data_IF_575557595974
#
_entry.id   IF_575557595974
#
_cell.length_a   1.000
_cell.length_b   1.000
_cell.length_c   1.000
_cell.angle_alpha   90.00
_cell.angle_beta   90.00
_cell.angle_gamma   90.00
#
_symmetry.space_group_name_H-M   'P 1'
#
loop_
_entity.id
_entity.type
_entity.pdbx_description
1 polymer ?
#
# COMPACT_ATOMS: atom_id res chain seq x y z
N UNK A 1 25.52 52.77 -103.96
CA UNK A 1 26.35 51.96 -105.04
C UNK A 1 26.10 50.50 -104.73
N UNK A 2 24.99 49.85 -105.39
CA UNK A 2 25.32 47.97 -105.08
C UNK A 2 25.97 47.48 -106.16
N UNK A 3 27.26 46.80 -106.02
CA UNK A 3 27.94 45.47 -106.91
C UNK A 3 27.15 44.91 -106.93
N UNK A 4 26.79 44.31 -108.25
CA UNK A 4 26.06 42.80 -108.93
C UNK A 4 26.80 41.46 -107.81
N UNK A 5 25.42 40.99 -107.43
CA UNK A 5 26.00 39.69 -106.33
C UNK A 5 27.12 39.00 -106.54
N UNK A 6 28.12 38.66 -108.01
CA UNK A 6 29.67 38.44 -108.36
C UNK A 6 30.78 39.52 -107.84
N UNK A 7 30.24 40.53 -107.59
CA UNK A 7 31.39 41.89 -106.82
C UNK A 7 30.77 42.00 -105.87
N UNK A 8 32.21 42.23 -104.97
CA UNK A 8 32.06 43.56 -103.38
C UNK A 8 32.42 44.78 -104.22
N UNK A 9 32.35 45.76 -103.36
CA UNK A 9 32.83 47.14 -102.92
C UNK A 9 33.62 47.26 -102.40
N UNK A 10 35.22 47.19 -103.15
CA UNK A 10 36.49 47.46 -102.30
C UNK A 10 36.71 49.25 -102.26
N UNK A 11 36.53 49.63 -100.73
CA UNK A 11 36.31 50.74 -100.09
C UNK A 11 37.72 51.65 -100.43
N UNK A 12 39.04 50.94 -101.31
CA UNK A 12 40.03 51.40 -101.06
C UNK A 12 40.10 52.16 -103.00
N UNK A 13 39.65 50.80 -103.65
CA UNK A 13 39.22 51.53 -104.96
C UNK A 13 38.19 52.32 -105.84
N UNK A 14 37.25 51.93 -104.75
CA UNK A 14 35.86 52.69 -105.15
C UNK A 14 35.33 51.84 -105.89
N UNK A 15 35.87 50.96 -106.54
CA UNK A 15 35.09 49.93 -107.50
C UNK A 15 34.90 48.61 -107.26
N UNK A 16 33.60 48.04 -107.86
CA UNK A 16 33.11 46.49 -107.54
C UNK A 16 34.19 45.55 -108.41
N UNK A 17 35.03 45.08 -107.25
CA UNK A 17 35.93 43.87 -107.68
C UNK A 17 35.17 42.50 -107.56
N UNK A 18 35.52 41.57 -108.21
CA UNK A 18 35.38 40.68 -108.33
C UNK A 18 35.31 39.81 -107.21
N UNK A 19 34.26 38.57 -106.98
CA UNK A 19 34.68 37.73 -105.81
C UNK A 19 35.73 36.50 -106.00
N UNK A 20 36.70 36.21 -105.01
CA UNK A 20 37.32 34.71 -105.64
C UNK A 20 36.18 33.30 -105.83
N UNK A 21 36.51 32.79 -106.64
CA UNK A 21 35.86 31.68 -107.21
C UNK A 21 35.47 30.22 -106.44
N UNK A 22 35.92 30.64 -105.46
CA UNK A 22 35.95 29.71 -103.91
C UNK A 22 34.48 30.41 -103.47
N UNK A 23 33.64 31.59 -104.03
CA UNK A 23 32.56 32.35 -103.58
C UNK A 23 31.47 32.67 -104.69
N UNK A 24 30.06 32.15 -104.39
CA UNK A 24 29.62 32.70 -105.43
C UNK A 24 28.84 34.32 -105.27
N UNK A 25 28.55 35.11 -104.13
CA UNK A 25 28.84 35.88 -103.61
C UNK A 25 29.64 36.28 -102.49
N UNK A 26 29.79 37.69 -102.68
CA UNK A 26 30.99 37.81 -101.59
C UNK A 26 31.17 39.15 -100.95
N UNK A 27 31.49 39.46 -99.45
CA UNK A 27 31.31 41.03 -98.78
C UNK A 27 32.77 41.63 -98.42
N UNK A 28 32.59 42.61 -98.38
CA UNK A 28 33.83 43.53 -97.74
C UNK A 28 35.44 43.18 -98.36
N UNK A 29 35.59 41.89 -98.95
CA UNK A 29 36.55 41.43 -99.17
C UNK A 29 36.36 39.85 -100.36
N UNK A 30 37.01 39.83 -101.02
CA UNK A 30 36.96 38.86 -102.20
C UNK A 30 37.03 37.37 -101.29
N UNK A 31 36.97 37.06 -100.78
CA UNK A 31 37.35 35.71 -99.89
C UNK A 31 36.11 35.43 -98.79
N UNK A 32 35.42 36.36 -98.43
CA UNK A 32 34.47 36.97 -97.27
C UNK A 32 33.00 36.25 -97.98
N UNK A 33 32.83 35.19 -98.53
CA UNK A 33 31.63 34.21 -98.79
C UNK A 33 30.25 34.72 -97.95
N UNK A 34 29.34 35.19 -98.99
CA UNK A 34 27.82 35.38 -98.27
C UNK A 34 27.03 34.24 -98.96
N UNK A 35 27.33 34.04 -100.04
CA UNK A 35 26.79 32.56 -100.44
C UNK A 35 27.68 31.57 -101.40
N UNK A 36 27.37 29.94 -101.22
CA UNK A 36 28.26 29.35 -101.99
C UNK A 36 27.99 28.36 -103.28
N UNK A 37 29.12 28.13 -104.42
CA UNK A 37 28.76 27.55 -105.46
C UNK A 37 28.02 26.22 -105.26
N UNK A 38 27.26 25.28 -106.25
CA UNK A 38 26.75 24.33 -105.86
C UNK A 38 27.49 23.03 -105.62
N UNK A 39 27.04 22.58 -104.37
CA UNK A 39 27.42 21.04 -103.44
C UNK A 39 28.27 21.61 -102.74
N UNK A 40 28.80 23.47 -102.13
CA UNK A 40 28.90 23.65 -101.09
C UNK A 40 28.40 24.39 -99.90
N UNK A 41 28.98 24.69 -98.87
CA UNK A 41 28.30 25.26 -97.65
C UNK A 41 28.65 26.55 -96.96
N UNK A 42 28.16 27.49 -96.33
CA UNK A 42 28.65 28.10 -95.58
C UNK A 42 29.01 28.75 -94.59
N UNK A 43 30.11 28.50 -94.03
CA UNK A 43 30.52 28.71 -92.38
C UNK A 43 31.56 29.39 -92.34
N UNK A 44 31.09 29.92 -91.29
CA UNK A 44 32.34 31.44 -90.77
C UNK A 44 32.86 32.38 -92.00
N UNK A 45 31.60 32.65 -93.26
CA UNK A 45 32.15 33.48 -94.38
C UNK A 45 32.87 32.85 -95.25
N UNK A 46 33.22 31.30 -95.19
CA UNK A 46 34.10 30.90 -95.83
C UNK A 46 33.02 29.65 -96.81
N UNK A 47 33.39 28.91 -97.81
CA UNK A 47 32.70 27.93 -98.86
C UNK A 47 33.57 26.82 -98.22
N UNK A 48 33.12 25.88 -97.86
CA UNK A 48 33.36 24.30 -96.68
C UNK A 48 32.95 23.00 -97.87
N UNK A 49 33.30 22.07 -97.94
CA UNK A 49 32.88 20.71 -98.85
C UNK A 49 32.63 20.18 -97.35
N UNK A 50 31.63 18.74 -98.03
CA UNK A 50 31.14 18.07 -96.88
C UNK A 50 31.93 17.10 -96.18
N UNK A 51 33.02 16.91 -97.20
CA UNK A 51 34.33 16.14 -96.47
C UNK A 51 34.65 15.97 -95.32
N UNK A 52 34.81 17.07 -94.43
CA UNK A 52 34.93 17.31 -93.00
C UNK A 52 33.73 17.46 -91.87
N UNK A 53 32.36 17.17 -92.66
CA UNK A 53 31.63 17.26 -92.13
C UNK A 53 30.68 15.87 -91.58
N UNK A 54 31.46 14.55 -92.56
CA UNK A 54 31.02 13.35 -92.59
C UNK A 54 31.26 12.96 -90.97
N UNK A 55 31.98 13.20 -90.37
CA UNK A 55 32.64 13.19 -89.15
C UNK A 55 31.61 13.68 -87.61
N UNK A 56 31.55 15.20 -87.83
CA UNK A 56 31.09 15.59 -87.26
C UNK A 56 28.90 15.46 -87.00
N UNK A 57 28.68 15.95 -88.00
CA UNK A 57 27.02 15.45 -88.93
C UNK A 57 26.68 14.60 -89.15
N UNK A 58 25.27 14.72 -88.05
CA UNK A 58 24.33 13.41 -88.33
C UNK A 58 23.46 13.44 -89.43
N UNK A 59 22.94 14.46 -89.72
CA UNK A 59 21.67 14.79 -90.71
C UNK A 59 22.10 15.82 -91.76
N UNK A 60 22.28 15.92 -93.22
CA UNK A 60 22.78 16.77 -93.99
C UNK A 60 21.58 17.72 -94.43
N UNK A 61 21.72 18.99 -95.17
CA UNK A 61 20.28 19.67 -95.58
C UNK A 61 19.90 18.79 -96.77
N UNK A 62 18.56 19.17 -97.07
CA UNK A 62 18.05 18.07 -98.25
C UNK A 62 18.71 18.88 -99.60
N UNK A 63 18.95 19.86 -99.56
CA UNK A 63 19.55 20.23 -100.69
C UNK A 63 21.26 20.36 -101.03
N UNK A 64 21.86 19.02 -99.84
CA UNK A 64 22.80 18.09 -100.49
C UNK A 64 24.54 19.31 -99.92
N UNK A 65 24.27 20.16 -98.98
CA UNK A 65 25.23 20.84 -98.52
C UNK A 65 25.09 21.48 -96.85
N UNK A 66 26.08 21.29 -96.01
CA UNK A 66 25.52 21.64 -94.62
C UNK A 66 24.89 21.27 -94.19
N UNK A 67 25.01 20.99 -92.69
CA UNK A 67 24.74 20.01 -91.99
C UNK A 67 22.99 20.80 -91.20
N UNK A 68 22.51 20.03 -90.36
CA UNK A 68 21.25 20.70 -89.96
C UNK A 68 21.04 19.70 -88.61
N UNK A 69 21.46 18.58 -88.26
CA UNK A 69 21.57 18.07 -87.11
C UNK A 69 23.21 17.75 -86.49
N UNK A 70 24.14 18.27 -85.83
CA UNK A 70 25.58 17.38 -85.63
C UNK A 70 25.16 16.14 -85.06
N UNK A 71 26.18 15.47 -84.65
CA UNK A 71 26.12 14.30 -83.95
C UNK A 71 26.59 15.08 -82.60
N UNK A 72 26.56 13.98 -81.41
CA UNK A 72 26.72 14.18 -80.26
C UNK A 72 28.33 14.58 -80.00
N UNK A 73 28.16 15.50 -79.20
CA UNK A 73 29.92 16.33 -79.03
C UNK A 73 29.91 17.62 -79.70
N UNK A 74 28.76 17.66 -80.53
CA UNK A 74 28.98 19.35 -81.36
C UNK A 74 27.53 19.93 -81.17
N UNK A 75 27.60 21.07 -81.43
CA UNK A 75 26.73 22.20 -81.43
C UNK A 75 26.49 23.06 -83.06
N UNK A 76 25.49 23.38 -83.58
CA UNK A 76 25.56 23.40 -84.50
C UNK A 76 25.33 25.32 -84.49
N UNK A 77 25.84 25.79 -85.44
CA UNK A 77 25.94 27.64 -86.04
C UNK A 77 26.02 27.30 -87.43
N UNK A 78 24.83 27.92 -87.90
CA UNK A 78 24.46 27.68 -89.58
C UNK A 78 24.35 26.12 -89.89
N UNK A 79 25.43 26.25 -91.02
CA UNK A 79 25.28 25.25 -91.34
C UNK A 79 26.60 23.89 -91.39
N UNK A 80 27.50 24.36 -90.03
CA UNK A 80 28.48 23.78 -89.79
C UNK A 80 28.05 23.26 -87.88
N UNK A 81 29.23 22.86 -87.56
CA UNK A 81 29.28 22.00 -86.38
C UNK A 81 30.87 21.97 -85.77
N UNK A 82 30.13 22.76 -84.85
CA UNK A 82 31.54 22.94 -83.63
C UNK A 82 31.51 22.14 -82.23
N UNK A 83 33.04 21.71 -81.63
CA UNK A 83 33.14 20.60 -80.37
C UNK A 83 32.17 21.76 -79.36
N UNK A 84 31.66 20.73 -78.44
CA UNK A 84 31.22 20.81 -76.94
C UNK A 84 32.45 20.67 -76.04
N UNK A 85 32.44 21.59 -75.11
CA UNK A 85 33.54 21.43 -73.90
C UNK A 85 33.10 20.07 -73.40
N UNK A 86 34.47 19.37 -72.62
CA UNK A 86 34.84 18.06 -73.23
C UNK A 86 33.40 17.65 -71.20
N UNK A 87 33.25 18.58 -70.64
CA UNK A 87 32.42 18.43 -70.01
C UNK A 87 30.89 17.76 -70.15
N UNK A 88 30.50 18.22 -71.47
CA UNK A 88 29.50 17.73 -71.91
C UNK A 88 29.23 16.73 -73.01
N UNK A 89 28.57 16.24 -72.89
CA UNK A 89 28.14 14.79 -74.27
C UNK A 89 27.21 15.74 -75.16
N UNK A 90 26.21 16.53 -74.94
CA UNK A 90 25.75 17.11 -76.05
C UNK A 90 25.26 18.54 -75.22
N UNK A 91 25.84 19.71 -76.26
CA UNK A 91 25.13 21.27 -76.06
C UNK A 91 24.61 21.99 -77.08
N UNK A 92 24.33 23.36 -76.40
CA UNK A 92 23.31 24.05 -76.77
C UNK A 92 23.99 25.24 -77.72
N UNK A 93 25.73 25.34 -76.90
CA UNK A 93 26.86 26.15 -77.71
C UNK A 93 28.21 25.88 -76.51
N UNK A 94 29.22 26.56 -76.94
CA UNK A 94 30.23 26.03 -76.31
C UNK A 94 30.47 26.26 -74.62
N UNK A 95 29.74 26.44 -74.18
CA UNK A 95 29.51 26.94 -72.53
C UNK A 95 27.98 26.29 -72.22
N UNK A 96 27.15 26.14 -72.50
CA UNK A 96 25.60 25.46 -71.76
C UNK A 96 25.78 24.03 -72.84
N UNK A 97 25.55 23.08 -71.60
CA UNK A 97 25.54 21.88 -71.59
C UNK A 97 23.73 21.28 -71.56
N UNK A 98 23.53 20.51 -72.64
CA UNK A 98 21.87 20.03 -72.51
C UNK A 98 22.26 18.75 -71.78
N UNK A 99 23.50 17.79 -71.83
CA UNK A 99 23.35 16.37 -71.29
C UNK A 99 25.08 16.61 -70.81
N UNK A 100 25.83 15.70 -69.80
CA UNK A 100 26.76 15.59 -69.06
C UNK A 100 27.26 15.20 -69.91
N UNK A 101 29.13 14.50 -69.44
CA UNK A 101 29.85 13.32 -70.06
C UNK A 101 29.53 12.36 -68.66
N UNK A 102 30.02 11.24 -68.95
CA UNK A 102 29.75 10.36 -68.16
C UNK A 102 29.97 10.21 -66.87
N UNK A 103 31.40 10.77 -66.91
CA UNK A 103 31.88 10.91 -65.65
C UNK A 103 31.65 12.53 -64.90
N UNK A 104 30.68 12.91 -65.26
CA UNK A 104 29.93 14.24 -64.79
C UNK A 104 27.95 14.11 -64.41
N UNK A 105 27.63 15.15 -63.32
CA UNK A 105 26.19 14.91 -63.44
C UNK A 105 26.14 16.54 -63.76
N UNK A 106 24.62 16.20 -63.60
CA UNK A 106 23.94 18.01 -64.51
C UNK A 106 23.41 18.60 -62.52
N UNK A 107 23.92 19.39 -62.27
CA UNK A 107 23.45 20.36 -61.25
C UNK A 107 22.22 21.17 -61.69
N UNK A 108 21.61 21.48 -60.36
CA UNK A 108 19.96 22.14 -60.86
C UNK A 108 20.41 22.99 -61.74
N UNK A 109 21.53 24.15 -61.93
CA UNK A 109 21.81 25.09 -62.05
C UNK A 109 22.17 24.98 -63.73
N UNK A 110 22.15 23.76 -64.37
CA UNK A 110 22.08 23.25 -65.12
C UNK A 110 23.96 22.85 -65.73
N UNK A 111 24.79 23.21 -64.68
CA UNK A 111 26.38 23.20 -65.23
C UNK A 111 26.68 21.56 -64.87
N UNK A 112 27.53 21.08 -65.59
CA UNK A 112 28.07 19.79 -65.60
C UNK A 112 29.56 19.98 -64.79
N UNK A 113 29.29 19.50 -63.58
CA UNK A 113 30.56 19.18 -62.64
C UNK A 113 31.10 17.49 -62.39
N UNK A 114 31.96 17.17 -61.78
CA UNK A 114 32.30 15.96 -61.61
C UNK A 114 32.14 15.10 -60.81
N UNK A 115 31.82 13.65 -60.84
CA UNK A 115 30.59 12.74 -60.39
C UNK A 115 31.66 12.54 -58.58
N UNK A 116 32.66 12.58 -58.82
CA UNK A 116 33.34 12.53 -57.31
C UNK A 116 33.46 14.04 -56.43
N UNK A 117 32.71 14.91 -56.85
CA UNK A 117 32.48 15.97 -56.19
C UNK A 117 31.76 15.97 -55.13
N UNK A 118 30.99 15.32 -55.47
CA UNK A 118 29.38 14.82 -54.73
C UNK A 118 30.12 14.08 -53.51
N UNK A 119 30.54 14.11 -52.36
CA UNK A 119 31.02 13.63 -51.15
C UNK A 119 29.27 13.19 -50.26
N UNK A 120 29.01 12.15 -49.90
CA UNK A 120 28.52 11.42 -48.83
C UNK A 120 27.29 11.01 -49.71
N UNK A 121 27.40 10.47 -50.77
CA UNK A 121 26.16 9.74 -51.58
C UNK A 121 26.46 8.25 -51.01
N UNK A 122 25.03 7.55 -51.32
CA UNK A 122 24.94 6.12 -50.80
C UNK A 122 24.93 5.26 -51.26
N UNK A 123 24.88 5.79 -52.77
CA UNK A 123 24.88 4.76 -54.27
C UNK A 123 25.60 5.06 -55.37
N UNK A 124 25.61 4.60 -55.89
CA UNK A 124 26.97 5.34 -57.36
C UNK A 124 26.06 6.51 -57.93
N UNK A 125 27.37 7.94 -58.01
CA UNK A 125 26.53 9.02 -58.68
C UNK A 125 26.75 8.41 -60.20
N UNK A 126 25.36 9.24 -60.72
CA UNK A 126 25.24 9.28 -62.07
C UNK A 126 24.67 10.88 -62.87
N UNK A 127 24.90 10.73 -63.83
CA UNK A 127 24.68 11.91 -64.72
C UNK A 127 23.49 13.05 -63.84
N UNK A 128 22.62 12.03 -63.46
CA UNK A 128 21.65 12.99 -62.59
C UNK A 128 21.94 13.45 -61.46
N UNK A 129 22.99 13.21 -61.05
CA UNK A 129 23.79 13.33 -59.26
C UNK A 129 23.87 12.36 -58.76
N UNK A 130 23.41 12.21 -57.31
CA UNK A 130 23.20 11.56 -56.38
C UNK A 130 21.76 11.32 -56.15
N UNK A 131 21.14 9.89 -56.20
CA UNK A 131 19.74 9.76 -55.77
C UNK A 131 19.27 9.46 -54.49
N UNK A 132 20.31 8.95 -53.30
CA UNK A 132 20.29 8.88 -52.07
C UNK A 132 21.39 9.46 -51.30
N UNK A 133 21.45 10.12 -50.43
CA UNK A 133 22.57 10.06 -49.58
C UNK A 133 22.81 9.01 -48.51
N UNK A 134 24.28 9.30 -48.08
CA UNK A 134 24.77 7.90 -46.68
C UNK A 134 23.44 8.81 -45.39
N UNK A 135 23.58 7.69 -44.09
CA UNK A 135 23.39 7.96 -42.78
C UNK A 135 24.52 9.43 -42.54
N UNK A 136 23.79 10.59 -41.87
CA UNK A 136 24.93 11.93 -41.86
C UNK A 136 24.46 12.65 -42.91
N UNK A 137 23.89 12.53 -43.88
CA UNK A 137 24.17 13.47 -45.18
C UNK A 137 22.62 13.64 -45.52
N UNK A 138 22.05 14.82 -45.96
CA UNK A 138 20.47 15.23 -46.42
C UNK A 138 20.73 15.53 -48.24
N UNK A 139 19.53 14.97 -49.10
CA UNK A 139 19.63 15.88 -50.69
C UNK A 139 19.70 17.16 -50.37
N UNK A 140 20.23 18.31 -51.27
CA UNK A 140 20.68 19.47 -51.34
C UNK A 140 20.16 19.59 -53.02
N UNK A 141 19.50 20.85 -53.55
CA UNK A 141 19.69 20.96 -54.82
C UNK A 141 19.24 19.33 -55.85
N UNK A 142 18.23 19.19 -55.14
CA UNK A 142 17.20 18.13 -55.82
C UNK A 142 18.27 16.87 -56.00
N UNK A 143 19.63 16.70 -56.15
CA UNK A 143 20.64 15.55 -56.60
C UNK A 143 21.96 15.59 -56.01
N UNK A 144 22.20 16.34 -54.87
CA UNK A 144 23.44 16.59 -54.32
C UNK A 144 23.40 16.20 -52.55
N UNK A 145 24.46 15.76 -51.89
CA UNK A 145 24.09 15.72 -50.80
C UNK A 145 25.52 16.55 -49.81
N UNK A 146 24.30 16.69 -48.75
CA UNK A 146 25.54 17.77 -47.49
C UNK A 146 25.22 17.33 -46.01
N UNK A 147 26.39 17.91 -45.66
CA UNK A 147 26.67 17.00 -44.11
C UNK A 147 25.27 17.47 -43.14
N UNK A 148 24.60 16.74 -42.51
CA UNK A 148 24.27 17.11 -41.13
C UNK A 148 24.75 17.55 -39.94
N UNK A 149 24.21 18.72 -39.18
CA UNK A 149 25.08 19.29 -38.20
C UNK A 149 25.13 17.97 -37.03
N UNK A 150 26.29 18.06 -36.24
CA UNK A 150 26.73 17.43 -35.27
C UNK A 150 26.11 16.99 -34.33
N UNK A 151 24.39 17.12 -33.93
CA UNK A 151 23.56 16.94 -32.99
C UNK A 151 23.01 15.98 -33.92
N UNK A 152 23.07 15.87 -35.29
CA UNK A 152 21.60 15.09 -36.03
C UNK A 152 22.80 13.53 -36.01
N UNK A 153 22.16 12.50 -36.12
CA UNK A 153 22.79 11.38 -36.57
C UNK A 153 22.27 11.17 -38.49
N UNK A 154 20.58 11.79 -38.19
CA UNK A 154 20.27 11.64 -39.52
C UNK A 154 19.50 13.34 -39.98
N UNK A 155 19.53 13.78 -40.71
CA UNK A 155 18.40 14.87 -41.09
C UNK A 155 17.70 14.80 -42.51
N UNK A 156 16.69 16.01 -42.45
CA UNK A 156 16.16 16.19 -43.89
C UNK A 156 15.90 17.37 -44.17
N UNK A 157 15.43 17.90 -45.52
CA UNK A 157 15.46 19.30 -46.29
C UNK A 157 16.55 20.31 -45.16
N UNK A 158 17.12 20.36 -44.09
CA UNK A 158 18.34 20.99 -43.91
C UNK A 158 18.78 20.32 -42.69
N UNK A 159 20.32 21.13 -42.33
CA UNK A 159 20.97 20.36 -41.95
C UNK A 159 20.87 20.25 -40.81
N UNK A 160 19.91 21.21 -39.80
CA UNK A 160 19.64 21.46 -38.48
C UNK A 160 17.93 20.80 -38.07
N UNK A 161 17.47 19.88 -39.54
CA UNK A 161 16.30 18.99 -39.41
C UNK A 161 16.24 17.92 -39.17
N UNK A 162 16.95 17.27 -38.10
CA UNK A 162 16.97 15.93 -37.97
C UNK A 162 15.63 14.89 -37.90
N UNK A 163 16.24 13.93 -38.66
CA UNK A 163 15.00 12.74 -38.36
C UNK A 163 15.85 11.78 -37.25
N UNK A 164 16.90 11.76 -36.95
CA UNK A 164 17.49 10.93 -35.42
C UNK A 164 18.63 11.56 -35.23
N UNK A 165 18.66 11.53 -33.76
CA UNK A 165 19.87 12.30 -32.82
C UNK A 165 21.01 11.18 -32.36
N UNK A 166 22.26 11.64 -31.99
CA UNK A 166 23.02 10.88 -31.51
C UNK A 166 22.57 10.45 -30.47
N UNK A 167 23.42 9.18 -29.58
CA UNK A 167 23.37 8.67 -28.71
C UNK A 167 22.71 9.60 -27.36
N UNK A 168 22.75 10.56 -27.11
CA UNK A 168 22.49 10.83 -25.82
C UNK A 168 21.11 12.15 -26.19
N UNK A 169 20.75 12.55 -27.46
CA UNK A 169 20.12 13.80 -27.46
C UNK A 169 18.29 13.10 -27.60
N UNK A 170 17.86 13.80 -27.84
CA UNK A 170 16.04 13.62 -28.11
C UNK A 170 15.61 14.34 -28.76
N UNK A 171 15.13 13.36 -29.92
CA UNK A 171 13.90 13.83 -30.85
C UNK A 171 13.06 15.32 -30.34
N UNK A 172 12.95 16.41 -31.11
CA UNK A 172 11.64 17.08 -30.51
C UNK A 172 10.65 16.75 -32.08
N UNK A 173 9.20 17.22 -31.61
CA UNK A 173 8.80 17.24 -32.62
C UNK A 173 8.73 18.29 -33.88
N UNK A 174 9.86 19.15 -33.76
CA UNK A 174 10.25 20.47 -34.36
C UNK A 174 10.88 19.82 -35.13
N UNK A 175 11.79 18.41 -34.92
CA UNK A 175 12.76 18.24 -35.66
C UNK A 175 14.27 18.27 -34.80
N UNK A 176 14.28 18.95 -33.86
CA UNK A 176 15.52 19.18 -32.88
C UNK A 176 16.06 18.21 -31.96
N UNK A 177 17.47 18.33 -32.04
CA UNK A 177 17.80 17.23 -31.05
C UNK A 177 18.21 18.20 -29.37
N UNK A 178 17.70 18.22 -28.45
CA UNK A 178 17.79 18.43 -27.21
C UNK A 178 18.77 17.06 -26.37
N UNK A 179 19.57 17.08 -25.31
CA UNK A 179 20.33 17.02 -24.57
C UNK A 179 19.20 16.78 -23.30
N UNK A 180 19.55 15.80 -22.27
CA UNK A 180 19.29 15.74 -21.22
C UNK A 180 18.58 16.53 -20.26
N UNK A 181 19.25 17.74 -19.97
CA UNK A 181 19.39 18.76 -18.99
C UNK A 181 17.48 19.53 -19.73
N UNK A 182 17.43 19.93 -20.83
CA UNK A 182 16.54 20.16 -21.01
C UNK A 182 15.18 19.55 -21.26
N UNK A 183 14.80 18.07 -20.52
CA UNK A 183 13.87 17.42 -20.43
C UNK A 183 13.52 17.13 -18.96
N UNK A 184 12.53 17.86 -18.84
CA UNK A 184 12.27 17.93 -16.97
C UNK A 184 11.93 16.44 -16.88
N UNK A 185 12.62 15.60 -15.78
CA UNK A 185 12.70 14.22 -15.05
C UNK A 185 13.13 13.19 -15.83
N UNK A 186 13.34 13.48 -17.28
CA UNK A 186 14.55 12.57 -18.10
C UNK A 186 15.62 11.75 -17.21
N UNK A 187 15.69 10.97 -17.77
CA UNK A 187 16.97 9.86 -16.58
C UNK A 187 17.73 9.57 -17.73
N UNK A 188 17.10 8.53 -18.93
CA UNK A 188 17.68 7.89 -19.62
C UNK A 188 17.21 8.03 -21.02
N UNK A 189 18.33 7.71 -22.23
CA UNK A 189 17.56 8.35 -23.54
C UNK A 189 18.15 6.65 -24.47
N UNK A 190 17.26 6.21 -24.81
CA UNK A 190 17.48 5.31 -25.90
C UNK A 190 17.01 5.25 -27.45
N UNK A 191 17.18 5.21 -28.96
CA UNK A 191 16.97 5.61 -29.71
C UNK A 191 16.22 7.02 -30.46
N UNK A 192 16.82 7.94 -29.82
CA UNK A 192 16.94 8.97 -29.30
C UNK A 192 15.33 9.62 -28.88
N UNK A 193 14.54 8.77 -27.69
CA UNK A 193 13.37 9.25 -26.91
C UNK A 193 14.22 9.02 -25.63
N UNK A 194 13.38 9.82 -25.16
CA UNK A 194 13.23 9.50 -23.23
C UNK A 194 12.75 8.23 -22.96
N UNK A 195 13.68 7.12 -22.70
CA UNK A 195 13.10 5.76 -22.18
C UNK A 195 13.01 5.55 -20.32
N UNK A 196 13.59 6.37 -19.88
CA UNK A 196 13.17 5.96 -18.66
C UNK A 196 13.14 7.84 -18.02
N UNK A 197 12.01 7.82 -17.06
CA UNK A 197 11.97 9.23 -16.51
C UNK A 197 11.76 8.95 -14.45
N UNK A 198 12.11 10.03 -13.65
CA UNK A 198 12.24 10.22 -12.61
C UNK A 198 11.18 9.70 -12.24
N UNK A 199 11.13 9.06 -10.31
CA UNK A 199 10.47 8.73 -10.08
C UNK A 199 8.79 9.15 -10.11
N UNK A 200 7.62 8.74 -10.17
CA UNK A 200 6.66 9.71 -10.44
C UNK A 200 6.07 9.96 -11.56
N UNK A 201 7.01 9.61 -12.60
CA UNK A 201 6.60 9.99 -14.23
C UNK A 201 6.92 9.11 -15.08
N UNK A 202 6.67 9.09 -16.28
CA UNK A 202 6.39 8.25 -16.96
C UNK A 202 6.94 8.82 -18.94
N UNK A 203 7.38 8.22 -19.58
CA UNK A 203 7.57 8.86 -20.57
C UNK A 203 6.24 9.04 -21.69
N UNK A 204 6.05 9.86 -22.18
CA UNK A 204 4.80 10.45 -23.42
C UNK A 204 4.94 8.99 -24.06
N UNK A 205 3.94 9.00 -25.16
CA UNK A 205 4.00 7.99 -26.03
C UNK A 205 4.43 8.65 -27.81
N UNK A 206 5.23 9.86 -27.48
CA UNK A 206 6.16 10.01 -28.53
C UNK A 206 7.79 9.73 -28.15
N UNK A 207 8.14 10.23 -26.63
CA UNK A 207 9.39 9.60 -25.75
C UNK A 207 10.04 11.17 -25.65
N UNK A 208 9.04 12.47 -25.67
CA UNK A 208 9.85 13.69 -26.00
C UNK A 208 9.78 14.67 -24.42
N UNK A 209 9.09 13.68 -23.85
CA UNK A 209 8.66 14.47 -22.43
C UNK A 209 8.04 13.47 -21.20
N UNK A 210 8.24 14.17 -20.05
CA UNK A 210 7.96 12.75 -18.70
C UNK A 210 6.32 13.58 -18.52
N UNK A 211 5.51 12.16 -18.50
CA UNK A 211 4.27 12.68 -17.67
C UNK A 211 4.27 12.16 -16.31
N UNK A 212 3.63 12.94 -15.27
CA UNK A 212 3.65 12.56 -14.31
C UNK A 212 2.45 11.10 -14.57
N UNK A 213 2.56 9.98 -13.45
CA UNK A 213 1.76 9.10 -13.08
C UNK A 213 1.82 8.96 -11.57
N UNK A 214 0.74 8.52 -11.09
CA UNK A 214 0.27 7.90 -9.75
C UNK A 214 0.66 6.67 -9.61
N UNK A 215 1.92 6.49 -8.39
CA UNK A 215 2.37 4.97 -7.41
C UNK A 215 1.53 4.78 -6.90
N UNK A 216 0.28 3.87 -7.06
CA UNK A 216 -0.32 3.17 -6.46
C UNK A 216 0.02 2.45 -5.22
N UNK A 217 1.30 1.61 -5.11
CA UNK A 217 2.12 1.03 -4.19
C UNK A 217 2.45 1.67 -3.33
N UNK A 218 2.55 2.90 -3.69
CA UNK A 218 3.51 3.79 -2.63
C UNK A 218 2.24 4.23 -1.81
N UNK A 219 1.27 4.69 -1.91
CA UNK A 219 -0.26 4.92 -1.30
C UNK A 219 -0.94 3.98 -0.36
N UNK A 220 -0.52 2.65 -1.10
CA UNK A 220 -0.95 1.45 -0.20
C UNK A 220 0.04 1.31 0.88
N UNK A 221 1.18 1.29 0.55
CA UNK A 221 2.10 1.51 1.63
C UNK A 221 1.81 2.29 2.60
N UNK A 222 1.85 3.96 2.48
CA UNK A 222 1.02 5.12 3.16
C UNK A 222 0.13 4.55 4.28
N UNK A 223 -1.21 3.89 3.24
CA UNK A 223 -1.95 3.78 4.44
C UNK A 223 -2.32 2.42 5.05
N UNK A 224 -1.11 1.08 5.10
CA UNK A 224 -1.01 0.32 5.76
C UNK A 224 -0.18 0.91 7.11
N UNK A 225 0.97 1.52 6.88
CA UNK A 225 1.67 2.15 7.61
C UNK A 225 0.82 2.80 9.18
N UNK A 226 -0.47 3.79 8.37
CA UNK A 226 -1.22 4.36 9.43
C UNK A 226 -2.38 3.60 10.14
N UNK A 227 -2.83 2.41 9.39
CA UNK A 227 -3.28 1.24 10.09
C UNK A 227 -2.46 0.53 11.42
N UNK A 228 -1.16 0.36 11.13
CA UNK A 228 -0.28 -0.06 11.79
C UNK A 228 -0.67 1.18 13.51
N UNK A 229 -0.20 2.03 12.90
CA UNK A 229 -0.09 3.18 14.12
C UNK A 229 -1.51 3.21 14.90
N UNK A 230 -2.51 2.98 14.03
CA UNK A 230 -3.60 2.63 14.75
C UNK A 230 -4.10 1.87 15.31
N UNK A 231 -3.10 0.62 15.49
CA UNK A 231 -3.10 -0.49 15.80
C UNK A 231 -3.00 -0.71 17.37
N UNK A 232 -1.54 -0.01 17.11
CA UNK A 232 -0.50 0.25 18.69
C UNK A 232 -1.35 1.17 19.35
N UNK A 233 -1.84 2.14 18.87
CA UNK A 233 -2.43 3.01 19.65
C UNK A 233 -4.09 2.43 20.67
N UNK A 234 -4.63 1.40 19.74
CA UNK A 234 -5.89 1.16 20.08
C UNK A 234 -4.94 -0.50 21.14
N UNK A 235 -4.01 -1.08 21.07
CA UNK A 235 -3.23 -2.00 22.05
C UNK A 235 -3.01 -1.33 23.38
N UNK A 236 -1.74 -0.02 22.66
CA UNK A 236 -1.58 0.85 24.90
C UNK A 236 -2.61 1.16 24.97
N UNK A 237 -4.02 1.50 24.65
CA UNK A 237 -5.12 1.98 25.39
C UNK A 237 -5.74 1.14 26.11
N UNK A 238 -5.67 -0.60 25.51
CA UNK A 238 -6.19 -1.49 26.26
C UNK A 238 -5.01 -1.99 27.42
N UNK A 239 -3.62 -1.41 26.94
CA UNK A 239 -3.08 -1.94 28.29
C UNK A 239 -3.22 -1.17 29.44
N UNK A 240 -3.16 -0.26 29.00
CA UNK A 240 -3.45 1.33 30.17
C UNK A 240 -4.58 1.00 31.09
N UNK A 241 -5.94 0.77 30.31
CA UNK A 241 -6.86 0.72 30.75
C UNK A 241 -6.72 -0.83 31.67
N UNK A 242 -6.59 -1.77 31.30
CA UNK A 242 -5.98 -2.67 32.23
C UNK A 242 -5.11 -2.09 33.51
N UNK A 243 -3.82 -2.02 33.33
CA UNK A 243 -3.33 -1.42 34.41
C UNK A 243 -4.27 -0.60 35.30
N UNK A 244 -5.00 0.47 34.87
CA UNK A 244 -5.53 1.51 35.74
C UNK A 244 -6.57 0.66 36.32
N UNK A 245 -7.49 -0.69 35.98
CA UNK A 245 -8.50 -1.39 36.58
C UNK A 245 -7.59 -1.95 37.24
N UNK A 246 -6.68 -2.52 37.03
CA UNK A 246 -6.24 -3.42 38.38
C UNK A 246 -5.34 -2.98 39.53
N UNK A 247 -5.19 -1.65 39.29
CA UNK A 247 -4.92 -0.59 40.31
C UNK A 247 -5.76 -0.59 41.44
N UNK A 248 -7.00 0.43 40.54
CA UNK A 248 -8.07 0.25 41.14
C UNK A 248 -8.81 -0.63 41.84
N UNK A 249 -9.13 -2.15 41.17
CA UNK A 249 -9.22 -3.48 42.41
C UNK A 249 -8.26 -3.59 43.19
N UNK A 250 -7.30 -3.12 43.30
CA UNK A 250 -6.28 -3.41 44.83
C UNK A 250 -6.15 -2.29 45.34
N UNK A 251 -6.68 -1.11 45.17
CA UNK A 251 -6.76 -0.15 45.79
C UNK A 251 -8.08 -0.26 46.67
N UNK A 252 -9.14 -0.56 45.95
CA UNK A 252 -10.66 -1.41 46.52
C UNK A 252 -10.37 -2.21 47.42
N UNK A 253 -9.57 -3.17 47.48
CA UNK A 253 -9.28 -4.15 48.49
C UNK A 253 -8.82 -3.48 49.55
N UNK A 254 -7.87 -2.96 49.32
CA UNK A 254 -6.82 -2.58 50.94
C UNK A 254 -7.54 -1.43 51.13
N UNK A 255 -8.74 -0.99 51.00
CA UNK A 255 -9.89 -0.20 51.57
C UNK A 255 -10.89 -0.82 52.36
N UNK A 256 -11.16 -1.98 52.29
CA UNK A 256 -11.78 -3.03 52.88
C UNK A 256 -11.10 -4.23 53.30
N UNK A 257 -9.41 -4.47 53.52
CA UNK A 257 -9.06 -5.25 54.43
C UNK A 257 -8.14 -5.11 55.39
N UNK A 258 -8.04 -5.37 56.46
CA UNK A 258 -6.83 -4.40 57.56
C UNK A 258 -5.93 -5.61 57.33
N UNK A 259 -4.84 -5.23 56.37
CA UNK A 259 -3.61 -5.72 56.42
C UNK A 259 -2.61 -5.09 57.45
N UNK A 260 -2.23 -6.01 58.24
CA UNK A 260 -0.73 -5.35 59.24
C UNK A 260 0.11 -6.45 59.27
N UNK A 261 1.16 -5.78 59.60
CA UNK A 261 2.42 -6.10 59.97
C UNK A 261 2.30 -6.96 61.06
N UNK A 262 2.68 -8.09 61.30
CA UNK A 262 2.42 -8.99 62.28
C UNK A 262 3.40 -8.80 63.27
N UNK A 263 4.64 -8.26 62.99
CA UNK A 263 6.11 -7.70 64.33
C UNK A 263 5.65 -6.71 64.53
N UNK A 264 4.38 -5.75 63.90
CA UNK A 264 3.71 -4.48 64.60
C UNK A 264 2.54 -4.92 65.47
N UNK A 265 1.87 -5.61 65.40
CA UNK A 265 0.76 -5.94 66.44
C UNK A 265 1.04 -7.01 67.60
N UNK A 266 -0.18 -6.93 68.87
CA UNK A 266 0.10 -7.15 69.70
C UNK A 266 -0.18 -8.39 70.06
N UNK A 267 -0.72 -9.17 68.97
CA UNK A 267 -1.40 -10.54 68.55
C UNK A 267 -0.56 -11.46 69.04
N UNK A 268 -0.71 -12.79 69.69
CA UNK A 268 -0.05 -13.56 69.70
C UNK A 268 -0.43 -15.02 68.96
N UNK A 269 0.08 -14.79 67.94
CA UNK A 269 -0.48 -16.08 66.76
C UNK A 269 0.17 -17.44 66.64
N UNK A 270 -1.14 -18.36 66.50
CA UNK A 270 -1.00 -19.48 67.11
C UNK A 270 -0.41 -20.78 65.72
N UNK A 271 0.71 -20.93 65.20
CA UNK A 271 1.19 -21.20 64.04
C UNK A 271 0.05 -22.90 63.58
N UNK A 272 0.12 -23.15 62.62
CA UNK A 272 -0.73 -23.73 61.50
C UNK A 272 0.23 -24.91 60.25
N UNK A 273 -0.35 -25.51 59.63
CA UNK A 273 0.46 -25.95 58.60
C UNK A 273 0.36 -25.38 57.01
N UNK A 274 1.47 -25.38 56.49
CA UNK A 274 1.80 -24.31 55.55
C UNK A 274 2.11 -22.98 55.68
N UNK A 275 3.23 -23.22 56.98
CA UNK A 275 2.91 -21.35 56.92
C UNK A 275 2.64 -20.38 57.51
N UNK A 276 1.38 -21.18 57.90
CA UNK A 276 0.43 -20.05 58.34
C UNK A 276 0.44 -19.97 59.40
N UNK A 277 -0.25 -18.54 60.43
CA UNK A 277 -0.73 -18.41 61.94
C UNK A 277 -2.21 -18.07 61.65
N UNK A 278 -2.80 -18.44 62.96
CA UNK A 278 -4.21 -17.55 63.22
C UNK A 278 -3.88 -17.03 64.82
N UNK A 279 -4.43 -15.64 65.10
CA UNK A 279 -4.75 -15.32 66.51
C UNK A 279 -4.96 -16.03 67.58
N UNK A 280 -6.24 -17.17 66.90
CA UNK A 280 -6.69 -18.03 67.54
C UNK A 280 -7.41 -19.61 66.98
N UNK A 281 -6.92 -20.53 67.11
CA UNK A 281 -7.69 -21.67 67.07
C UNK A 281 -8.99 -22.22 67.05
N UNK A 282 -9.74 -21.26 67.69
CA UNK A 282 -11.18 -21.59 68.26
C UNK A 282 -11.74 -19.97 67.88
N UNK A 283 -13.06 -20.14 67.19
CA UNK A 283 -13.64 -18.75 67.16
C UNK A 283 -14.91 -19.11 68.08
N UNK A 284 -15.35 -18.26 69.45
CA UNK A 284 -15.73 -18.71 69.98
C UNK A 284 -17.23 -17.03 70.05
N UNK A 285 -18.54 -17.37 69.54
CA UNK A 285 -19.53 -16.65 68.93
C UNK A 285 -19.79 -15.80 70.54
N UNK A 286 -19.39 -16.28 71.69
CA UNK A 286 -20.28 -15.82 72.88
C UNK A 286 -19.00 -15.40 73.26
N UNK A 287 -17.48 -14.98 73.16
CA UNK A 287 -16.44 -14.31 73.77
C UNK A 287 -17.13 -13.19 74.47
N UNK A 288 -18.27 -11.70 73.93
CA UNK A 288 -18.31 -10.66 74.63
C UNK A 288 -19.72 -11.05 74.69
N UNK A 289 -20.87 -11.82 74.24
CA UNK A 289 -21.70 -11.90 74.59
C UNK A 289 -22.02 -13.57 75.12
N UNK A 290 -23.22 -13.25 76.35
CA UNK A 290 -23.68 -14.57 76.64
C UNK A 290 -24.35 -15.47 76.19
N UNK A 291 -25.38 -14.96 74.99
CA UNK A 291 -26.10 -15.65 73.92
C UNK A 291 -25.97 -15.22 72.97
N UNK A 292 -25.85 -15.81 71.66
CA UNK A 292 -26.09 -14.46 70.42
C UNK A 292 -27.97 -15.33 69.80
N UNK A 293 -28.07 -13.93 69.29
CA UNK A 293 -29.87 -13.67 68.66
C UNK A 293 -30.37 -14.70 67.31
N UNK A 294 -30.94 -15.35 67.67
CA UNK A 294 -31.31 -16.15 66.40
C UNK A 294 -31.87 -15.12 65.32
N UNK A 295 -31.85 -15.46 64.19
CA UNK A 295 -31.75 -14.76 62.70
C UNK A 295 -31.49 -13.47 62.91
N UNK A 296 -29.99 -12.85 63.63
CA UNK A 296 -29.30 -11.61 63.30
C UNK A 296 -28.14 -12.18 63.24
N UNK A 297 -26.74 -11.54 62.50
CA UNK A 297 -25.43 -11.75 62.54
C UNK A 297 -24.85 -11.63 63.37
N UNK A 298 -24.05 -12.23 64.21
CA UNK A 298 -23.06 -11.94 65.15
C UNK A 298 -21.59 -12.15 64.59
N UNK A 299 -21.19 -11.30 64.60
CA UNK A 299 -19.31 -10.58 64.34
C UNK A 299 -18.50 -11.11 64.79
N UNK A 300 -17.58 -11.76 64.84
CA UNK A 300 -16.21 -12.24 65.01
C UNK A 300 -15.04 -12.26 64.47
N UNK A 301 -13.55 -11.81 64.80
CA UNK A 301 -12.75 -11.37 64.01
C UNK A 301 -11.57 -12.44 64.39
N UNK A 302 -11.04 -12.92 63.22
CA UNK A 302 -10.04 -13.55 63.32
C UNK A 302 -8.93 -13.17 62.36
N UNK A 303 -7.84 -12.77 63.05
CA UNK A 303 -6.54 -12.65 62.21
C UNK A 303 -5.33 -13.87 61.65
N UNK A 304 -5.63 -14.21 60.70
CA UNK A 304 -4.59 -14.81 59.59
C UNK A 304 -3.17 -14.30 59.45
N UNK A 305 -2.23 -15.04 59.69
CA UNK A 305 -0.73 -14.69 59.62
C UNK A 305 -0.42 -15.23 58.30
N UNK A 306 1.01 -15.14 57.66
CA UNK A 306 1.58 -15.45 56.76
C UNK A 306 3.14 -15.20 57.16
N UNK A 307 3.79 -16.67 57.54
CA UNK A 307 4.80 -17.04 58.32
C UNK A 307 5.83 -17.61 57.25
N UNK A 308 5.06 -18.23 55.42
CA UNK A 308 6.09 -18.50 54.56
C UNK A 308 6.58 -17.31 53.86
N UNK A 309 8.24 -16.95 53.34
CA UNK A 309 8.62 -16.54 52.68
C UNK A 309 8.12 -15.57 51.06
N UNK A 310 6.79 -16.72 50.64
CA UNK A 310 6.24 -16.29 49.70
C UNK A 310 4.53 -15.59 49.54
N UNK A 311 4.17 -15.09 48.79
CA UNK A 311 2.76 -14.95 48.63
C UNK A 311 1.67 -16.38 49.01
N UNK A 312 0.73 -15.69 49.74
CA UNK A 312 0.14 -17.16 50.47
C UNK A 312 -1.13 -16.66 50.06
N UNK A 313 -2.04 -17.45 49.21
CA UNK A 313 -3.69 -16.96 49.01
C UNK A 313 -4.37 -17.61 50.47
N UNK A 314 -5.27 -17.11 50.65
CA UNK A 314 -5.99 -17.86 51.98
C UNK A 314 -7.43 -17.68 51.79
N UNK A 315 -8.14 -18.34 51.79
CA UNK A 315 -9.76 -18.87 51.71
C UNK A 315 -10.18 -19.58 52.92
N UNK A 316 -11.65 -19.43 53.27
CA UNK A 316 -12.28 -20.33 54.37
C UNK A 316 -13.34 -21.28 53.33
N UNK A 317 -12.97 -22.13 53.99
CA UNK A 317 -14.76 -22.98 53.11
C UNK A 317 -15.35 -23.49 54.71
N UNK A 318 -16.52 -23.98 54.45
CA UNK A 318 -17.72 -25.00 55.71
C UNK A 318 -18.25 -26.00 54.97
N UNK A 319 -18.24 -26.71 55.70
CA UNK A 319 -19.17 -28.15 55.53
C UNK A 319 -20.39 -27.68 55.41
N UNK A 320 -20.66 -28.34 53.57
CA UNK A 320 -21.62 -28.34 52.69
C UNK A 320 -23.33 -29.10 53.72
N UNK A 321 -23.31 -29.30 54.85
CA UNK A 321 -24.28 -30.30 56.02
C UNK A 321 -24.43 -29.55 56.91
N UNK A 322 -24.47 -28.00 56.86
CA UNK A 322 -24.78 -27.57 57.96
C UNK A 322 -26.21 -26.75 57.68
N UNK A 323 -27.54 -26.91 58.64
CA UNK A 323 -28.66 -26.41 58.29
C UNK A 323 -29.50 -25.75 58.98
N UNK A 324 -28.65 -25.23 60.46
CA UNK A 324 -28.40 -24.41 61.69
C UNK A 324 -28.64 -23.23 61.49
N UNK A 325 -27.63 -22.90 61.14
CA UNK A 325 -26.96 -21.59 60.96
C UNK A 325 -26.08 -20.99 59.39
N UNK A 326 -26.26 -20.12 59.19
CA UNK A 326 -25.63 -19.86 57.96
C UNK A 326 -24.09 -18.89 58.10
N UNK A 327 -22.88 -18.77 57.57
CA UNK A 327 -22.20 -18.27 57.77
C UNK A 327 -21.29 -17.48 56.51
N UNK A 328 -20.91 -16.18 56.51
CA UNK A 328 -20.04 -15.65 55.89
C UNK A 328 -19.19 -15.26 56.60
N UNK A 329 -17.67 -14.84 55.32
CA UNK A 329 -16.68 -14.31 55.93
C UNK A 329 -16.23 -13.11 55.30
N UNK A 330 -15.86 -12.28 55.33
CA UNK A 330 -14.97 -10.85 54.93
C UNK A 330 -14.11 -10.97 55.33
N UNK A 331 -12.73 -10.79 54.44
CA UNK A 331 -13.04 -11.27 53.04
C UNK A 331 -13.13 -12.39 52.43
N UNK A 332 -13.53 -12.74 51.93
CA UNK A 332 -13.69 -14.30 50.47
C UNK A 332 -12.36 -14.92 50.27
N UNK A 333 -11.50 -13.58 50.09
CA UNK A 333 -10.46 -14.35 50.00
C UNK A 333 -9.22 -13.26 49.66
N UNK A 334 -8.08 -13.38 50.10
CA UNK A 334 -7.06 -12.64 50.11
C UNK A 334 -5.49 -13.30 49.99
N UNK A 335 -5.28 -12.20 49.34
CA UNK A 335 -3.35 -12.88 49.41
C UNK A 335 -2.17 -11.96 50.08
N UNK A 336 -1.56 -12.38 51.08
CA UNK A 336 -0.80 -12.32 51.63
C UNK A 336 0.35 -11.84 51.97
N UNK A 337 1.31 -11.00 51.99
CA UNK A 337 2.91 -11.18 51.55
C UNK A 337 3.81 -11.69 52.77
N UNK A 338 4.68 -11.82 53.14
CA UNK A 338 5.60 -12.56 54.06
C UNK A 338 5.71 -11.42 54.88
N UNK A 339 5.32 -12.23 56.68
CA UNK A 339 5.33 -11.29 57.45
C UNK A 339 4.28 -11.00 58.09
N UNK A 340 3.51 -10.86 56.84
CA UNK A 340 1.60 -9.93 57.11
C UNK A 340 0.57 -10.84 57.57
N UNK A 341 -0.26 -10.45 58.30
CA UNK A 341 -2.01 -10.57 58.51
C UNK A 341 -2.86 -10.06 58.08
N UNK A 342 -3.75 -10.32 57.80
CA UNK A 342 -5.24 -9.75 57.25
C UNK A 342 -6.07 -10.61 58.34
N UNK A 343 -7.24 -9.47 58.88
CA UNK A 343 -8.38 -9.28 59.69
C UNK A 343 -9.71 -10.73 58.75
N UNK A 344 -10.14 -11.24 59.36
CA UNK A 344 -11.44 -11.51 58.90
C UNK A 344 -12.50 -11.62 59.61
N UNK A 345 -13.66 -10.90 59.37
CA UNK A 345 -14.77 -11.17 60.23
C UNK A 345 -15.45 -12.33 59.59
N UNK A 346 -15.69 -12.99 60.53
CA UNK A 346 -16.76 -14.17 60.17
C UNK A 346 -17.64 -13.95 60.87
N UNK A 347 -18.79 -13.47 60.24
CA UNK A 347 -20.56 -13.57 60.57
C UNK A 347 -21.14 -14.78 60.24
N UNK A 348 -21.64 -14.76 61.82
CA UNK A 348 -22.81 -16.08 61.91
C UNK A 348 -24.08 -15.84 62.14
N UNK A 349 -24.68 -16.18 61.72
CA UNK A 349 -26.75 -15.85 61.66
C UNK A 349 -26.83 -17.29 61.83
N UNK A 350 -27.70 -17.65 63.49
CA UNK A 350 -28.36 -18.91 63.53
C UNK A 350 -30.04 -18.49 63.08
N UNK A 351 -30.49 -19.93 62.63
CA UNK A 351 -31.71 -19.68 62.24
C UNK A 351 -32.81 -20.25 63.11
N UNK A 352 -32.20 -20.86 64.69
CA UNK A 352 -32.98 -21.52 64.99
C UNK A 352 -32.07 -21.68 66.86
N UNK A 353 -33.02 -21.89 67.95
CA UNK A 353 -32.18 -22.15 69.19
C UNK A 353 -31.46 -22.86 68.94
N UNK A 354 -29.85 -23.30 69.34
CA UNK A 354 -29.25 -24.33 69.04
C UNK A 354 -27.55 -23.98 69.88
N UNK A 355 -27.06 -25.25 69.90
CA UNK A 355 -25.60 -25.22 70.14
C UNK A 355 -24.98 -25.07 69.05
N UNK A 356 -24.25 -23.92 68.69
CA UNK A 356 -22.98 -24.67 67.39
C UNK A 356 -22.28 -25.08 67.73
N UNK A 357 -21.64 -26.15 67.25
CA UNK A 357 -20.12 -26.58 67.37
C UNK A 357 -19.92 -27.40 66.19
N UNK A 358 -19.06 -26.48 65.53
CA UNK A 358 -18.73 -26.87 64.35
C UNK A 358 -17.41 -26.63 64.05
N UNK A 359 -17.14 -26.81 62.41
CA UNK A 359 -15.55 -26.43 62.01
C UNK A 359 -15.78 -25.81 60.69
N UNK A 360 -14.37 -24.76 60.30
CA UNK A 360 -14.41 -23.69 59.16
C UNK A 360 -13.08 -24.62 58.90
N UNK A 361 -12.39 -24.61 57.63
CA UNK A 361 -11.13 -25.25 56.72
C UNK A 361 -10.78 -23.57 56.54
N UNK A 362 -9.54 -23.36 56.99
CA UNK A 362 -8.67 -22.42 55.84
C UNK A 362 -7.76 -22.95 55.44
N UNK A 363 -7.81 -22.97 53.84
CA UNK A 363 -7.34 -23.52 53.43
C UNK A 363 -6.41 -22.26 52.52
N UNK A 364 -5.08 -22.49 52.87
CA UNK A 364 -3.77 -21.93 52.31
C UNK A 364 -3.25 -22.10 51.31
N UNK A 365 -2.86 -21.37 49.68
CA UNK A 365 -2.60 -21.65 49.06
C UNK A 365 -0.84 -20.63 48.42
N UNK A 366 -0.05 -21.37 48.55
CA UNK A 366 1.58 -21.63 48.07
C UNK A 366 1.29 -20.48 46.95
N UNK A 367 1.37 -18.98 46.51
CA UNK A 367 1.63 -19.03 44.63
C UNK A 367 2.78 -19.13 44.02
N UNK A 368 4.03 -19.51 44.48
CA UNK A 368 5.06 -20.30 44.41
C UNK A 368 4.96 -21.51 43.91
N UNK A 369 4.68 -22.23 45.12
CA UNK A 369 4.85 -23.42 44.86
C UNK A 369 3.62 -24.48 44.43
N UNK A 370 2.48 -23.93 44.12
CA UNK A 370 1.06 -24.02 44.46
C UNK A 370 0.46 -25.45 44.83
N UNK A 371 1.50 -25.28 46.14
CA UNK A 371 0.77 -26.31 47.19
C UNK A 371 0.07 -25.83 48.00
N UNK A 372 -0.92 -26.38 47.78
CA UNK A 372 -2.47 -26.11 49.06
C UNK A 372 -2.21 -26.94 50.50
N UNK A 373 -2.81 -26.29 51.82
CA UNK A 373 -3.13 -27.09 52.64
C UNK A 373 -4.50 -26.32 53.73
N UNK A 374 -5.29 -27.31 54.31
CA UNK A 374 -6.21 -27.38 54.84
C UNK A 374 -6.10 -26.93 56.53
N UNK A 375 -6.36 -26.08 57.07
CA UNK A 375 -6.25 -26.40 58.63
C UNK A 375 -8.14 -25.90 59.15
N UNK A 376 -8.31 -26.83 59.98
CA UNK A 376 -9.58 -26.55 60.68
C UNK A 376 -9.39 -25.67 61.90
N UNK A 377 -10.62 -24.51 61.98
CA UNK A 377 -10.59 -23.61 62.87
C UNK A 377 -12.03 -24.18 63.93
N UNK A 378 -12.19 -24.43 64.88
CA UNK A 378 -13.01 -24.99 65.69
C UNK A 378 -14.32 -23.40 65.79
N UNK A 379 -15.28 -23.34 65.73
CA UNK A 379 -16.48 -22.44 65.46
C UNK A 379 -17.59 -23.22 66.50
N UNK A 380 -17.70 -22.07 67.94
CA UNK A 380 -18.63 -22.38 69.09
C UNK A 380 -19.67 -21.36 69.53
N UNK A 381 -20.13 -21.47 69.87
CA UNK A 381 -21.68 -20.55 70.15
C UNK A 381 -22.94 -21.27 70.92
N UNK A 382 -23.43 -20.79 71.56
CA UNK A 382 -24.95 -20.86 72.24
C UNK A 382 -25.62 -19.64 72.05
N UNK A 383 -27.00 -20.08 71.60
CA UNK A 383 -27.60 -18.90 71.11
C UNK A 383 -28.82 -18.69 72.59
N UNK A 384 -29.86 -17.42 72.12
CA UNK A 384 -30.85 -17.78 73.13
C UNK A 384 -32.21 -18.55 72.57
N UNK A 385 -32.93 -18.54 73.52
CA UNK A 385 -33.85 -19.56 73.47
C UNK A 385 -34.58 -18.90 72.87
N UNK A 386 -35.63 -19.24 72.00
CA UNK A 386 -36.82 -18.80 71.07
C UNK A 386 -37.89 -19.92 70.55
N UNK A 387 -38.85 -19.24 69.73
CA UNK A 387 -39.72 -20.24 69.55
C UNK A 387 -39.43 -20.94 67.76
N UNK A 388 -38.32 -20.19 67.79
CA UNK A 388 -37.83 -21.33 66.65
C UNK A 388 -36.75 -22.35 66.80
N UNK A 389 -37.32 -23.31 67.01
CA UNK A 389 -36.54 -24.58 67.82
C UNK A 389 -35.40 -25.51 66.46
N UNK A 390 -34.78 -25.64 67.55
CA UNK A 390 -33.64 -26.54 66.79
C UNK A 390 -34.80 -28.18 66.62
N UNK A 391 -34.84 -28.68 64.94
CA UNK A 391 -35.31 -29.69 64.18
C UNK A 391 -34.33 -30.90 64.75
N UNK A 392 -33.37 -31.16 65.31
CA UNK A 392 -32.42 -32.23 65.73
C UNK A 392 -32.74 -32.42 67.05
N UNK A 393 -33.80 -31.51 67.51
CA UNK A 393 -34.12 -31.91 69.02
C UNK A 393 -35.74 -32.54 69.21
N UNK A 394 -36.28 -32.59 68.46
CA UNK A 394 -37.79 -33.11 68.09
C UNK A 394 -37.39 -34.93 67.97
N UNK A 395 -37.63 -35.70 69.06
CA UNK A 395 -38.09 -36.98 68.28
C UNK A 395 -39.22 -37.57 67.94
N UNK A 396 -39.52 -37.94 66.90
CA UNK A 396 -41.04 -38.48 66.50
C UNK A 396 -41.12 -39.94 66.45
N UNK A 397 -42.63 -40.25 67.17
CA UNK A 397 -42.58 -41.31 67.75
C UNK A 397 -43.87 -42.38 66.84
N UNK A 398 -45.44 -42.00 67.58
CA UNK A 398 -46.18 -42.61 66.65
C UNK A 398 -47.09 -41.49 66.14
N UNK A 399 -47.20 -41.70 64.77
CA UNK A 399 -48.36 -41.18 64.17
C UNK A 399 -49.73 -40.78 64.70
N UNK A 400 -50.22 -40.01 65.36
CA UNK A 400 -51.47 -39.49 65.74
C UNK A 400 -52.87 -39.15 64.63
N UNK A 401 -52.65 -38.78 63.67
CA UNK A 401 -53.01 -38.52 62.64
C UNK A 401 -53.15 -38.23 61.44
N UNK A 402 -53.75 -37.70 60.55
CA UNK A 402 -53.26 -37.06 59.34
C UNK A 402 -54.77 -36.27 58.37
N UNK A 403 -54.57 -34.60 58.36
CA UNK A 403 -55.49 -34.12 57.54
C UNK A 403 -55.02 -33.58 56.31
N UNK A 404 -56.14 -32.71 55.95
CA UNK A 404 -55.25 -31.96 55.17
C UNK A 404 -54.48 -30.78 54.88
N UNK A 405 -54.28 -30.49 56.12
CA UNK A 405 -52.73 -29.39 56.78
C UNK A 405 -51.96 -30.02 57.03
N UNK A 406 -51.46 -31.38 57.46
CA UNK A 406 -50.33 -31.89 57.37
C UNK A 406 -50.43 -33.54 58.08
N UNK A 407 -49.57 -34.29 58.64
CA UNK A 407 -49.14 -35.26 59.86
C UNK A 407 -48.78 -35.00 60.96
N UNK A 408 -50.04 -35.57 62.03
CA UNK A 408 -49.32 -34.99 63.21
C UNK A 408 -48.91 -36.38 64.08
N UNK A 409 -47.82 -36.14 64.74
CA UNK A 409 -47.12 -36.99 65.48
C UNK A 409 -47.03 -36.84 66.84
N UNK A 410 -47.16 -38.04 67.92
CA UNK A 410 -46.37 -38.26 69.16
C UNK A 410 -45.56 -38.03 69.16
N UNK A 411 -44.59 -37.03 69.82
CA UNK A 411 -43.02 -36.90 69.81
C UNK A 411 -42.25 -36.61 71.37
N UNK A 412 -41.29 -36.35 71.54
CA UNK A 412 -40.45 -35.31 72.28
C UNK A 412 -39.99 -34.20 71.95
N UNK A 413 -39.60 -33.48 72.99
CA UNK A 413 -39.12 -32.07 72.72
C UNK A 413 -38.17 -32.27 74.25
N UNK A 414 -36.70 -32.07 74.57
CA UNK A 414 -36.92 -31.82 75.89
C UNK A 414 -37.67 -32.20 77.08
N UNK A 415 -37.38 -33.65 76.61
CA UNK A 415 -38.13 -34.38 77.76
C UNK A 415 -39.49 -34.20 77.94
N UNK A 416 -40.18 -32.96 77.05
CA UNK A 416 -41.23 -33.10 77.08
C UNK A 416 -42.31 -33.89 76.38
N UNK A 417 -43.32 -34.55 76.94
CA UNK A 417 -44.33 -35.13 75.21
C UNK A 417 -45.07 -34.15 74.77
N UNK A 418 -44.74 -34.19 73.40
CA UNK A 418 -45.72 -33.41 72.52
C UNK A 418 -46.05 -33.70 71.52
N UNK A 419 -46.76 -32.92 70.56
CA UNK A 419 -47.73 -33.06 69.32
C UNK A 419 -46.91 -32.65 68.19
N UNK A 420 -46.25 -33.11 67.33
CA UNK A 420 -45.36 -32.75 66.11
C UNK A 420 -46.79 -32.28 65.04
N UNK A 421 -46.91 -31.03 64.68
CA UNK A 421 -47.57 -31.13 63.31
C UNK A 421 -46.17 -30.72 61.97
N UNK A 422 -46.53 -32.02 60.99
CA UNK A 422 -45.49 -31.82 59.81
C UNK A 422 -46.68 -31.30 58.68
N UNK A 423 -46.34 -30.25 58.20
CA UNK A 423 -47.09 -29.67 57.04
C UNK A 423 -47.40 -30.27 55.90
N UNK A 424 -47.97 -30.68 54.92
CA UNK A 424 -47.56 -31.34 53.54
C UNK A 424 -46.66 -30.36 52.64
N UNK A 425 -46.03 -30.53 52.58
CA UNK A 425 -45.14 -29.91 50.61
C UNK A 425 -44.93 -28.68 51.00
N UNK A 426 -44.70 -27.59 51.12
CA UNK A 426 -43.93 -26.25 50.95
C UNK A 426 -43.56 -26.37 49.57
N UNK A 427 -44.73 -26.18 48.89
CA UNK A 427 -44.15 -25.36 47.32
C UNK A 427 -43.18 -23.81 48.20
N UNK A 428 -41.92 -23.95 47.77
CA UNK A 428 -40.87 -22.86 48.40
C UNK A 428 -41.29 -21.82 47.62
N UNK A 429 -42.52 -21.33 48.18
CA UNK A 429 -42.96 -20.11 47.61
C UNK A 429 -42.99 -19.07 48.80
N UNK A 430 -42.50 -17.74 48.85
CA UNK A 430 -42.68 -16.76 50.19
C UNK A 430 -43.54 -16.77 50.85
N UNK A 431 -44.66 -16.86 49.95
CA UNK A 431 -46.41 -16.82 50.43
C UNK A 431 -46.52 -17.52 51.49
N UNK A 432 -46.59 -18.94 51.05
CA UNK A 432 -46.81 -20.09 52.53
C UNK A 432 -45.85 -19.88 53.52
N UNK A 433 -44.41 -19.51 53.31
CA UNK A 433 -43.24 -19.41 54.73
C UNK A 433 -44.35 -18.11 55.61
N UNK A 434 -44.43 -17.42 55.15
CA UNK A 434 -45.21 -16.25 55.51
C UNK A 434 -46.22 -16.77 56.04
N UNK A 435 -47.30 -17.09 56.00
CA UNK A 435 -48.56 -17.66 56.11
C UNK A 435 -48.56 -18.42 57.06
N UNK A 436 -46.87 -19.60 57.32
CA UNK A 436 -46.22 -20.28 58.46
C UNK A 436 -45.80 -19.61 59.61
N UNK A 437 -45.39 -18.52 59.32
CA UNK A 437 -44.66 -17.48 60.04
C UNK A 437 -45.43 -17.01 60.98
N UNK A 438 -47.18 -16.29 60.58
CA UNK A 438 -47.98 -15.90 60.74
C UNK A 438 -48.66 -16.43 61.79
N UNK A 439 -48.70 -18.02 61.90
CA UNK A 439 -49.68 -18.78 62.19
C UNK A 439 -48.67 -19.24 63.84
N UNK A 440 -47.53 -19.26 64.09
CA UNK A 440 -46.46 -19.60 64.68
C UNK A 440 -46.67 -18.37 65.47
N UNK A 441 -46.37 -16.65 65.09
CA UNK A 441 -46.65 -15.65 65.61
C UNK A 441 -47.92 -15.90 66.66
N UNK A 442 -49.01 -15.90 65.68
CA UNK A 442 -50.52 -16.14 66.61
C UNK A 442 -49.84 -17.11 68.02
N UNK A 443 -49.70 -18.21 67.78
CA UNK A 443 -49.41 -19.84 68.69
C UNK A 443 -48.33 -19.04 70.01
N UNK A 444 -47.35 -18.20 69.66
CA UNK A 444 -46.34 -17.72 70.91
C UNK A 444 -46.99 -16.72 71.36
N UNK A 445 -48.49 -16.25 71.07
CA UNK A 445 -48.82 -15.36 71.76
C UNK A 445 -50.12 -15.23 72.56
N UNK A 446 -50.31 -17.03 72.58
CA UNK A 446 -51.06 -17.65 73.49
C UNK A 446 -51.09 -18.12 74.70
N UNK A 447 -50.82 -17.64 76.21
CA UNK A 447 -50.29 -18.43 77.19
C UNK A 447 -51.55 -18.42 77.70
N UNK A 448 -51.89 -19.79 78.17
CA UNK A 448 -53.45 -19.97 79.36
C UNK A 448 -53.49 -21.64 79.79
N UNK A 449 -53.84 -21.65 80.51
CA UNK A 449 -53.91 -22.99 81.19
C UNK A 449 -55.00 -24.11 80.66
N UNK A 450 -55.86 -23.62 80.20
CA UNK A 450 -56.74 -24.26 79.06
C UNK A 450 -56.41 -24.11 77.83
N UNK A 451 -55.16 -24.04 77.09
CA UNK A 451 -54.80 -24.23 76.21
C UNK A 451 -53.69 -25.19 75.65
N UNK A 452 -53.21 -25.51 75.14
CA UNK A 452 -52.68 -26.68 74.76
C UNK A 452 -51.12 -25.67 74.68
N UNK A 453 -50.40 -25.81 75.22
CA UNK A 453 -48.54 -24.83 74.89
C UNK A 453 -48.08 -25.63 73.56
N UNK A 454 -48.07 -24.09 73.26
CA UNK A 454 -46.99 -24.06 72.00
C UNK A 454 -45.76 -23.69 72.52
N UNK A 455 -44.57 -24.58 72.25
CA UNK A 455 -43.38 -24.75 72.57
C UNK A 455 -42.20 -24.68 71.82
N UNK A 456 -42.59 -24.18 70.51
CA UNK A 456 -42.00 -23.74 69.10
C UNK A 456 -42.33 -24.36 67.71
N UNK A 457 -41.71 -24.09 66.81
CA UNK A 457 -41.55 -24.45 65.41
C UNK A 457 -40.46 -24.46 64.66
N UNK A 458 -40.01 -25.53 63.98
CA UNK A 458 -38.94 -25.87 63.09
C UNK A 458 -39.15 -24.74 61.98
N UNK A 459 -38.17 -23.91 61.14
CA UNK A 459 -38.32 -22.99 60.05
C UNK A 459 -37.17 -23.23 59.24
N UNK A 460 -36.44 -24.62 59.86
CA UNK A 460 -35.70 -24.86 58.07
C UNK A 460 -36.20 -25.60 57.11
N UNK A 461 -36.14 -25.46 56.05
CA UNK A 461 -37.11 -26.03 55.18
C UNK A 461 -36.63 -27.65 54.65
N UNK A 462 -37.41 -28.28 54.39
CA UNK A 462 -37.02 -29.81 54.18
C UNK A 462 -36.79 -30.33 55.61
N UNK A 463 -37.57 -29.91 56.52
CA UNK A 463 -37.02 -31.23 58.20
C UNK A 463 -38.14 -30.87 58.72
#
# INVERSE_FOLDING_TARGET
MKCQDTFYFEKSTKQCEGCDSSCLTCFDTSTKCLSCPHNTFLSNYKCNTNKNLELTCDQFASFGSGCVACKDGYYRIGLDCFGCDQKCKTCNNKYSCLTCNLTNYKTNSGDCLPQNDIIGCAVNVTQSGCSKCQDGYYIINTNECQECNNNCNTCTLSSNKCTSCNNSLVLLTNGSCVGLSRIFKCKEITKSKCSKCSFWYKPSKDGTSCESQIVWWVIFVAVMCVLIVFIILIVSLVIVTKNILKKLHIHKIEKTTTLFAMNKSNINFVPLQGGVCVSSNVIDLNSDIEQIEVNKETRQVLCVGNTNKNTTKLQFTISSNITKFTIRVDPEVVTIKSGYACEFSVYVKPLCSCKINSTIQLVSKNLKTNEEKYNKISLFGVTQQTTRIDCEELIEDKKLGEGSCGIVYKGSFRGNVVAIKKMKSVLNDNKSMDEFENEVSMLDKFRCDNIVHFFGAVFIPNK
#
